data_IF_055906764811
#
_entry.id   IF_055906764811
#
_cell.length_a   1.000
_cell.length_b   1.000
_cell.length_c   1.000
_cell.angle_alpha   90.00
_cell.angle_beta   90.00
_cell.angle_gamma   90.00
#
_symmetry.space_group_name_H-M   'P 1'
#
loop_
_entity.id
_entity.type
_entity.pdbx_description
1 polymer ?
#
# COMPACT_ATOMS: atom_id res chain seq x y z
N UNK A 1 23.78 -1.30 6.70
CA UNK A 1 22.34 -1.33 5.57
C UNK A 1 21.75 -2.89 5.97
N UNK A 2 22.62 -3.84 6.77
CA UNK A 2 21.44 -4.87 7.39
C UNK A 2 20.50 -4.95 7.59
N UNK A 3 21.40 -4.14 9.07
CA UNK A 3 20.34 -3.79 10.20
C UNK A 3 19.24 -2.89 10.07
N UNK A 4 19.42 -1.70 9.24
CA UNK A 4 18.62 -0.42 8.85
C UNK A 4 17.11 -1.21 7.56
N UNK A 5 17.44 -2.33 7.31
CA UNK A 5 16.44 -2.83 6.52
C UNK A 5 15.50 -3.62 7.96
N UNK A 6 16.37 -4.63 8.40
CA UNK A 6 15.54 -5.16 8.87
C UNK A 6 15.20 -4.68 10.14
N UNK A 7 15.56 -2.90 10.80
CA UNK A 7 14.67 -2.82 11.92
C UNK A 7 13.33 -1.86 10.72
N UNK A 8 13.17 -0.97 9.84
CA UNK A 8 12.40 -0.71 9.26
C UNK A 8 10.87 -1.73 8.80
N UNK A 9 11.63 -3.15 8.39
CA UNK A 9 10.66 -3.78 7.89
C UNK A 9 10.43 -4.26 9.21
N UNK A 10 10.81 -4.70 10.34
CA UNK A 10 10.18 -4.90 12.00
C UNK A 10 9.21 -4.06 12.58
N UNK A 11 9.66 -2.34 11.55
CA UNK A 11 8.23 -1.29 12.36
C UNK A 11 7.35 -1.32 11.30
N UNK A 12 7.70 -1.35 10.02
CA UNK A 12 7.14 -1.51 8.92
C UNK A 12 5.99 -2.57 9.07
N UNK A 13 5.75 -3.56 8.80
CA UNK A 13 4.95 -4.67 9.18
C UNK A 13 4.40 -4.95 10.54
N UNK A 14 5.16 -4.98 11.86
CA UNK A 14 4.56 -4.94 13.08
C UNK A 14 3.52 -3.47 13.67
N UNK A 15 4.24 -2.51 12.94
CA UNK A 15 3.08 -1.16 13.00
C UNK A 15 2.08 -1.34 12.25
N UNK A 16 2.22 -1.72 11.23
CA UNK A 16 0.89 -1.92 10.60
C UNK A 16 -0.02 -3.20 10.76
N UNK A 17 0.41 -4.31 10.95
CA UNK A 17 0.15 -5.31 11.72
C UNK A 17 -1.01 -5.05 13.46
N UNK A 18 -0.13 -4.24 13.84
CA UNK A 18 -1.10 -3.05 15.24
C UNK A 18 -1.70 -2.26 14.64
N UNK A 19 -1.72 -1.56 13.85
CA UNK A 19 -2.72 -1.05 13.60
C UNK A 19 -4.07 -1.98 12.92
N UNK A 20 -3.56 -2.69 11.90
CA UNK A 20 -4.59 -3.43 11.24
C UNK A 20 -5.56 -4.14 12.25
N UNK A 21 -5.06 -4.67 13.67
CA UNK A 21 -5.68 -4.77 14.38
C UNK A 21 -7.07 -4.16 15.80
N UNK A 22 -6.56 -3.01 15.49
CA UNK A 22 -7.26 -1.68 16.25
C UNK A 22 -7.88 -1.70 15.11
N UNK A 23 -8.08 -1.48 13.43
CA UNK A 23 -8.88 -1.58 12.80
C UNK A 23 -10.06 -2.61 12.63
N UNK A 24 -9.40 -3.58 12.53
CA UNK A 24 -10.28 -4.97 12.38
C UNK A 24 -11.18 -4.78 13.57
N UNK A 25 -10.79 -4.51 14.94
CA UNK A 25 -11.42 -4.02 16.21
C UNK A 25 -12.61 -3.07 15.43
N UNK A 26 -12.36 -1.38 15.72
CA UNK A 26 -13.08 -0.70 14.92
C UNK A 26 -14.50 -0.92 14.36
N UNK A 27 -13.92 -1.74 13.06
CA UNK A 27 -14.23 -2.30 11.73
C UNK A 27 -15.33 -3.27 12.26
N UNK A 28 -15.55 -4.02 13.39
CA UNK A 28 -15.72 -5.54 13.99
C UNK A 28 -15.72 -6.34 12.82
N UNK A 29 -14.78 -6.79 12.49
CA UNK A 29 -14.04 -7.43 11.55
C UNK A 29 -13.50 -8.73 12.20
N UNK A 30 -14.05 -9.90 12.47
CA UNK A 30 -13.55 -10.67 13.23
C UNK A 30 -12.94 -12.37 12.25
N UNK A 31 -11.97 -12.97 12.74
CA UNK A 31 -11.39 -14.22 12.19
C UNK A 31 -10.53 -13.56 10.92
N UNK A 32 -10.32 -12.39 10.36
CA UNK A 32 -9.47 -12.18 9.07
C UNK A 32 -8.12 -12.83 9.12
N UNK A 33 -7.53 -13.06 10.10
CA UNK A 33 -5.96 -13.41 10.45
C UNK A 33 -4.62 -12.64 10.28
N UNK A 34 -3.53 -13.03 10.33
CA UNK A 34 -2.39 -11.86 10.56
C UNK A 34 -2.31 -11.37 9.30
N UNK A 35 -2.17 -11.66 8.01
CA UNK A 35 -1.97 -11.45 6.78
C UNK A 35 -3.18 -10.29 6.43
N UNK A 36 -4.28 -10.56 6.76
CA UNK A 36 -5.37 -9.30 6.05
C UNK A 36 -4.66 -7.90 7.32
N UNK A 37 -4.59 -8.63 8.73
CA UNK A 37 -4.21 -7.59 9.59
C UNK A 37 -3.46 -6.57 8.92
N UNK A 38 -1.79 -7.07 8.50
CA UNK A 38 -1.04 -6.47 7.69
C UNK A 38 -1.11 -5.81 6.81
N UNK A 39 -2.29 -6.17 6.00
CA UNK A 39 -2.80 -5.41 4.58
C UNK A 39 -3.67 -3.97 4.57
N UNK A 40 -4.27 -4.56 5.79
CA UNK A 40 -5.55 -3.57 6.35
C UNK A 40 -4.29 -2.28 7.15
N UNK A 41 -3.64 -3.01 7.95
CA UNK A 41 -2.79 -1.54 8.15
C UNK A 41 -1.85 -0.52 7.34
N UNK A 42 -1.32 -1.52 6.24
CA UNK A 42 -0.59 -0.97 5.15
C UNK A 42 -1.59 0.25 4.59
N UNK A 43 -3.32 -0.48 3.89
CA UNK A 43 -3.82 0.62 3.64
C UNK A 43 -4.59 1.78 4.90
N UNK A 44 -4.36 1.39 6.11
CA UNK A 44 -4.60 2.22 6.80
C UNK A 44 -3.43 3.61 7.22
N UNK A 45 -1.99 3.08 6.78
CA UNK A 45 -1.16 4.02 6.93
C UNK A 45 -1.30 4.53 5.90
N UNK A 46 -1.31 4.75 4.23
CA UNK A 46 -1.21 4.93 3.42
C UNK A 46 -2.53 6.02 3.62
N UNK A 47 -3.75 5.65 3.81
CA UNK A 47 -4.76 6.34 3.63
C UNK A 47 -5.00 8.03 4.97
N UNK A 48 -4.56 7.49 6.00
CA UNK A 48 -4.16 8.65 6.73
C UNK A 48 -2.87 9.43 6.47
N UNK A 49 -1.98 8.63 6.29
CA UNK A 49 -0.51 9.76 5.52
C UNK A 49 -1.31 10.75 4.19
N UNK A 50 -2.37 10.20 3.30
CA UNK A 50 -2.87 11.15 2.66
C UNK A 50 -3.80 12.76 3.42
N UNK A 51 -4.66 12.01 4.06
CA UNK A 51 -4.98 12.40 4.66
C UNK A 51 -4.66 13.79 5.67
N UNK A 52 -3.63 13.37 5.93
CA UNK A 52 -2.65 14.60 6.46
C UNK A 52 -2.00 15.13 5.74
N UNK A 53 -1.06 14.86 4.48
CA UNK A 53 -0.27 15.41 3.54
C UNK A 53 -0.79 16.17 2.84
N UNK A 54 -1.95 16.01 2.55
CA UNK A 54 -2.56 16.84 1.53
C UNK A 54 -3.00 18.24 2.26
N UNK A 55 -3.52 18.30 3.12
CA UNK A 55 -3.93 19.79 4.10
C UNK A 55 -2.75 20.56 4.83
N UNK A 56 -1.69 19.86 4.58
CA UNK A 56 -0.03 20.12 5.54
C UNK A 56 0.63 20.58 4.27
N UNK A 57 0.69 20.12 3.51
CA UNK A 57 1.16 20.73 1.65
C UNK A 57 0.35 21.84 1.12
N UNK A 58 -0.49 22.13 1.27
CA UNK A 58 -1.64 23.44 1.19
C UNK A 58 -1.49 24.44 2.06
N UNK A 59 -1.01 24.11 3.12
CA UNK A 59 -0.43 25.28 4.33
C UNK A 59 1.00 25.92 4.35
N UNK A 60 1.94 24.69 3.35
CA UNK A 60 3.38 24.88 3.02
C UNK A 60 3.86 24.35 4.81
N UNK A 61 2.95 23.77 5.25
CA UNK A 61 4.27 23.00 6.60
C UNK A 61 4.66 22.45 6.68
N UNK A 62 6.00 22.27 7.35
CA UNK A 62 7.25 22.18 7.44
C UNK A 62 7.47 20.47 7.01
N UNK A 63 8.20 20.18 6.69
CA UNK A 63 8.61 18.36 6.64
C UNK A 63 8.27 17.57 8.16
N UNK A 64 9.51 18.17 8.70
CA UNK A 64 9.50 18.05 10.31
C UNK A 64 8.54 17.75 10.71
N UNK A 65 7.26 19.11 11.04
CA UNK A 65 5.91 19.43 11.67
C UNK A 65 5.06 18.03 11.08
N UNK A 66 5.58 17.45 9.99
CA UNK A 66 4.24 16.35 9.42
C UNK A 66 4.90 15.29 9.72
N UNK A 67 6.62 14.71 9.87
CA UNK A 67 7.14 14.00 10.83
C UNK A 67 6.74 13.30 12.14
N UNK A 68 6.94 14.69 12.78
CA UNK A 68 6.49 14.61 14.25
C UNK A 68 4.44 14.05 14.14
N UNK A 69 3.58 14.65 13.78
CA UNK A 69 2.56 14.61 13.65
C UNK A 69 1.88 13.34 13.48
N UNK A 70 2.25 12.30 12.11
CA UNK A 70 2.04 11.49 11.60
C UNK A 70 2.96 10.36 12.02
N UNK A 71 4.06 10.80 12.81
CA UNK A 71 4.56 9.40 13.41
C UNK A 71 3.82 9.26 15.06
N UNK A 72 3.61 10.55 15.58
CA UNK A 72 2.36 10.31 16.94
C UNK A 72 1.09 9.53 16.83
N UNK A 73 0.36 9.76 15.29
CA UNK A 73 -0.85 9.52 14.99
C UNK A 73 -0.59 7.54 14.74
N UNK A 74 0.79 7.54 14.21
CA UNK A 74 1.06 5.88 14.01
C UNK A 74 1.23 5.69 15.26
N UNK A 75 1.98 6.56 16.14
CA UNK A 75 2.53 5.78 17.30
C UNK A 75 1.06 5.37 18.03
N UNK A 76 -0.01 6.04 18.05
CA UNK A 76 -1.30 5.75 18.89
C UNK A 76 -2.45 4.79 18.45
N UNK A 77 -1.76 4.99 16.73
CA UNK A 77 -2.88 3.54 16.40
C UNK A 77 -2.49 2.36 16.38
N UNK A 78 -0.70 2.21 16.61
CA UNK A 78 -0.38 1.11 17.38
C UNK A 78 -0.67 0.62 18.67
N UNK A 79 -0.37 1.30 19.59
CA UNK A 79 -1.12 1.39 20.70
C UNK A 79 -2.83 1.23 20.94
N UNK A 80 -3.31 1.32 20.28
CA UNK A 80 -4.71 1.05 19.93
C UNK A 80 -4.83 -0.61 19.63
N UNK A 81 -4.04 -0.84 18.67
CA UNK A 81 -3.49 -2.62 18.37
C UNK A 81 -3.08 -3.13 19.44
N UNK A 82 -2.68 -2.70 20.22
CA UNK A 82 -2.00 -3.71 21.41
C UNK A 82 -3.10 -3.87 22.63
N UNK A 83 -4.13 -3.37 22.27
CA UNK A 83 -5.10 -3.66 23.11
C UNK A 83 -6.08 -5.06 22.42
N UNK A 84 -5.99 -5.37 21.45
CA UNK A 84 -6.35 -6.02 20.80
C UNK A 84 -5.33 -7.31 20.97
N UNK A 85 -4.55 -7.53 22.11
CA UNK A 85 -3.07 -8.88 22.30
C UNK A 85 -3.89 -10.25 22.02
N UNK A 86 -4.89 -10.49 22.67
CA UNK A 86 -6.08 -11.27 22.61
C UNK A 86 -5.93 -12.23 20.86
N UNK A 87 -6.68 -11.27 20.50
CA UNK A 87 -6.90 -11.54 18.95
C UNK A 87 -5.79 -12.15 18.48
N UNK A 88 -4.48 -11.28 18.63
CA UNK A 88 -2.75 -11.42 17.87
C UNK A 88 -2.83 -12.94 18.18
N UNK A 89 -3.08 -13.02 19.36
CA UNK A 89 -2.47 -14.55 19.61
C UNK A 89 -3.32 -15.82 19.94
N UNK A 90 -4.70 -15.31 19.14
CA UNK A 90 -5.55 -16.53 18.38
C UNK A 90 -4.74 -16.34 17.06
N UNK A 91 -4.66 -15.57 16.54
CA UNK A 91 -4.26 -15.52 15.31
C UNK A 91 -2.73 -16.02 15.03
N UNK A 92 -1.97 -15.90 15.86
CA UNK A 92 -0.56 -16.55 15.67
C UNK A 92 -0.59 -18.08 16.16
N UNK A 93 -1.47 -18.56 17.45
CA UNK A 93 -1.91 -19.68 17.34
C UNK A 93 -2.00 -20.49 16.51
N UNK A 94 -3.32 -20.08 15.69
CA UNK A 94 -3.81 -20.58 14.67
C UNK A 94 -2.37 -20.89 13.51
N UNK A 95 -1.94 -19.63 12.92
CA UNK A 95 -0.97 -19.83 12.24
C UNK A 95 0.33 -20.86 12.34
N UNK A 96 0.77 -20.82 13.54
CA UNK A 96 1.27 -21.64 14.17
C UNK A 96 0.92 -23.21 13.92
N UNK A 97 -0.52 -23.62 14.58
CA UNK A 97 -1.07 -25.32 14.50
C UNK A 97 -1.47 -25.60 12.87
N UNK A 98 -2.01 -24.47 11.98
CA UNK A 98 -2.57 -24.84 10.90
C UNK A 98 -1.10 -24.29 9.87
N UNK A 99 0.36 -24.12 10.20
CA UNK A 99 1.23 -24.25 9.33
C UNK A 99 1.90 -25.13 8.48
N UNK A 100 1.66 -26.04 8.89
CA UNK A 100 1.74 -27.33 8.09
C UNK A 100 1.20 -27.45 6.39
N UNK A 101 -0.53 -26.55 6.60
CA UNK A 101 -0.64 -26.94 5.46
C UNK A 101 -0.65 -26.19 4.68
N UNK A 102 0.09 -24.81 5.07
CA UNK A 102 1.02 -23.72 3.91
C UNK A 102 2.45 -24.29 3.81
N UNK A 103 2.60 -25.83 3.89
CA UNK A 103 3.99 -26.28 3.73
C UNK A 103 4.00 -27.42 2.02
N UNK A 104 2.67 -26.64 1.13
CA UNK A 104 2.99 -27.46 0.06
C UNK A 104 3.43 -26.90 -1.21
N UNK A 105 3.68 -27.80 -1.91
CA UNK A 105 4.68 -27.03 -3.38
C UNK A 105 5.01 -26.10 -4.04
N UNK A 106 3.86 -25.62 -3.59
CA UNK A 106 3.38 -24.20 -4.48
C UNK A 106 3.32 -23.28 -3.83
N UNK A 107 3.58 -23.16 -2.51
CA UNK A 107 4.13 -22.47 -1.47
C UNK A 107 5.43 -22.37 -1.65
N UNK A 108 5.76 -23.18 -1.23
CA UNK A 108 7.75 -23.04 -1.13
C UNK A 108 8.14 -22.86 -2.56
N UNK A 109 7.79 -22.92 -3.92
CA UNK A 109 8.27 -22.51 -5.68
C UNK A 109 8.29 -20.83 -4.51
N UNK A 110 7.12 -20.58 -4.49
CA UNK A 110 6.66 -19.50 -4.35
C UNK A 110 7.69 -18.84 -3.14
N UNK A 111 7.59 -18.86 -2.64
CA UNK A 111 8.93 -18.46 -1.56
C UNK A 111 10.32 -18.21 -1.87
N UNK A 112 10.84 -19.70 -2.64
CA UNK A 112 12.22 -19.51 -2.74
C UNK A 112 11.96 -18.19 -4.30
N UNK A 113 10.83 -18.14 -5.12
CA UNK A 113 11.21 -17.24 -5.85
C UNK A 113 11.14 -15.69 -4.84
N UNK A 114 10.14 -15.53 -4.28
CA UNK A 114 10.55 -13.93 -3.89
C UNK A 114 11.83 -13.72 -3.07
N UNK A 115 12.55 -14.58 -2.25
CA UNK A 115 13.59 -14.80 -1.88
C UNK A 115 14.68 -14.39 -2.97
N UNK A 116 14.26 -15.11 -4.25
CA UNK A 116 15.30 -15.05 -5.28
C UNK A 116 14.77 -13.72 -5.49
N UNK A 117 13.80 -12.81 -5.61
CA UNK A 117 13.82 -11.69 -6.24
C UNK A 117 14.10 -10.75 -5.07
N UNK A 118 14.00 -10.63 -3.61
CA UNK A 118 14.84 -9.90 -2.97
C UNK A 118 16.08 -10.32 -2.69
N UNK A 119 16.88 -10.94 -2.88
CA UNK A 119 17.89 -11.38 -3.93
C UNK A 119 18.47 -10.45 -5.01
N UNK A 120 18.00 -10.42 -5.01
CA UNK A 120 18.33 -9.78 -6.81
C UNK A 120 18.39 -8.78 -6.76
N UNK A 121 17.09 -7.77 -6.61
CA UNK A 121 16.89 -6.59 -6.26
C UNK A 121 18.33 -6.11 -5.08
N UNK A 122 18.35 -6.79 -4.72
CA UNK A 122 19.28 -6.09 -3.70
C UNK A 122 20.24 -6.38 -3.98
N UNK A 123 21.46 -6.79 -4.73
CA UNK A 123 22.70 -7.20 -5.47
C UNK A 123 22.63 -6.14 -6.38
N UNK A 124 21.30 -6.12 -7.31
CA UNK A 124 21.39 -5.37 -8.73
C UNK A 124 20.32 -4.07 -8.27
N UNK A 125 21.23 -2.59 -8.34
CA UNK A 125 20.36 -1.79 -8.38
C UNK A 125 19.60 -1.23 -10.12
N UNK A 126 18.67 -0.91 -10.07
CA UNK A 126 17.93 -0.56 -11.54
C UNK A 126 17.50 0.78 -11.17
N UNK A 127 18.66 1.87 -12.06
CA UNK A 127 18.28 3.04 -12.31
C UNK A 127 17.60 3.48 -12.95
N UNK A 128 16.35 4.68 -13.30
CA UNK A 128 15.53 4.47 -13.89
C UNK A 128 15.36 6.33 -14.06
N UNK A 129 14.97 7.13 -15.16
CA UNK A 129 14.94 8.49 -15.36
C UNK A 129 13.91 9.14 -14.31
N UNK A 130 12.83 8.63 -14.13
CA UNK A 130 12.02 8.90 -12.92
C UNK A 130 13.00 8.92 -11.51
N UNK A 131 13.86 8.75 -10.98
CA UNK A 131 14.60 8.97 -10.32
C UNK A 131 15.24 10.09 -9.97
N UNK A 132 15.33 10.65 -11.11
CA UNK A 132 16.04 12.30 -10.93
C UNK A 132 14.49 13.38 -10.29
N UNK A 133 13.74 12.87 -10.46
CA UNK A 133 12.31 13.43 -10.14
C UNK A 133 11.60 12.95 -8.55
N UNK A 134 11.33 11.80 -8.11
CA UNK A 134 10.87 10.94 -7.21
C UNK A 134 11.35 10.95 -5.79
N UNK A 135 12.86 10.51 -6.36
CA UNK A 135 13.99 10.56 -5.14
C UNK A 135 14.17 11.16 -4.57
N UNK A 136 14.88 12.40 -5.53
CA UNK A 136 14.93 13.71 -5.28
C UNK A 136 13.66 14.66 -4.42
N UNK A 137 12.43 14.53 -4.63
CA UNK A 137 11.49 14.91 -4.29
C UNK A 137 11.64 14.66 -2.43
N UNK A 138 11.85 13.46 -2.31
CA UNK A 138 12.00 12.77 -0.98
C UNK A 138 13.29 13.11 -0.13
N UNK A 139 14.43 13.37 -0.87
CA UNK A 139 15.93 14.18 -0.38
C UNK A 139 15.54 15.57 -0.25
N UNK A 140 14.99 16.56 -1.24
CA UNK A 140 14.32 18.06 -1.12
C UNK A 140 13.84 17.81 0.29
N UNK A 141 12.63 17.07 0.77
CA UNK A 141 11.43 17.12 1.48
C UNK A 141 12.21 17.44 2.72
N UNK A 142 13.17 16.19 2.79
CA UNK A 142 14.05 15.86 4.55
C UNK A 142 15.18 17.14 3.99
N UNK A 143 16.06 17.53 3.46
CA UNK A 143 17.08 18.58 3.65
C UNK A 143 16.62 20.35 3.87
N UNK A 144 15.48 20.31 2.77
CA UNK A 144 14.58 21.52 3.34
C UNK A 144 13.89 21.99 3.64
N UNK A 145 12.82 20.72 4.34
CA UNK A 145 12.43 20.74 5.54
C UNK A 145 11.09 21.38 4.73
N UNK A 146 10.24 21.03 3.17
CA UNK A 146 9.42 21.67 2.55
C UNK A 146 8.90 20.24 1.76
N UNK A 147 7.66 20.32 1.76
CA UNK A 147 6.96 18.95 0.74
C UNK A 147 6.72 19.82 -0.29
N UNK A 148 6.95 19.04 -1.82
CA UNK A 148 6.58 19.41 -2.87
C UNK A 148 6.65 21.16 -3.24
N UNK A 149 7.45 21.78 -2.53
CA UNK A 149 7.26 23.26 -2.80
C UNK A 149 9.22 23.71 -3.72
N UNK A 150 9.79 22.84 -3.31
CA UNK A 150 10.80 22.90 -4.10
C UNK A 150 11.11 21.89 -5.49
N UNK A 151 11.34 22.30 -6.53
CA UNK A 151 11.96 21.85 -7.54
C UNK A 151 13.00 20.74 -7.67
N UNK A 152 13.46 19.42 -7.57
CA UNK A 152 14.26 18.66 -7.26
C UNK A 152 15.01 19.07 -8.30
N UNK A 153 14.83 18.90 -9.28
CA UNK A 153 16.01 19.33 -10.66
C UNK A 153 16.78 20.64 -10.71
N UNK A 154 16.20 21.89 -10.10
CA UNK A 154 16.55 23.05 -10.01
C UNK A 154 17.04 23.88 -8.76
N UNK A 155 16.16 22.72 -7.42
CA UNK A 155 16.49 23.58 -6.21
C UNK A 155 15.63 24.47 -5.92
N UNK A 156 15.00 25.67 -7.39
CA UNK A 156 13.90 26.72 -7.52
C UNK A 156 13.01 26.70 -6.73
N UNK A 157 12.37 27.46 -5.59
CA UNK A 157 11.05 27.27 -5.26
C UNK A 157 10.05 27.03 -6.32
N UNK A 158 9.24 26.34 -5.70
CA UNK A 158 8.51 25.90 -7.08
C UNK A 158 7.41 26.40 -7.00
N UNK A 159 6.91 26.99 -8.51
CA UNK A 159 6.03 27.59 -8.76
C UNK A 159 4.64 26.21 -8.62
N UNK A 160 4.45 25.95 -7.61
CA UNK A 160 3.03 25.06 -7.16
C UNK A 160 2.84 23.96 -8.09
N UNK A 161 3.35 23.16 -8.29
CA UNK A 161 3.32 22.14 -9.99
C UNK A 161 1.32 21.73 -8.97
N UNK A 162 0.53 21.53 -9.40
CA UNK A 162 -0.62 21.13 -8.97
C UNK A 162 -0.64 19.66 -9.55
N UNK A 163 -0.17 19.24 -10.04
CA UNK A 163 -0.42 17.95 -10.98
C UNK A 163 -0.16 16.74 -10.00
N UNK A 164 1.38 17.46 -8.79
CA UNK A 164 2.01 16.34 -8.33
C UNK A 164 1.43 16.65 -6.00
N UNK A 165 0.73 17.37 -6.27
CA UNK A 165 0.14 17.96 -4.79
C UNK A 165 -0.61 16.62 -4.13
N UNK A 166 -0.78 15.55 -5.18
CA UNK A 166 -1.83 14.23 -4.88
C UNK A 166 -1.48 13.31 -5.04
N UNK A 167 0.22 13.06 -5.72
CA UNK A 167 1.31 12.06 -5.96
C UNK A 167 2.16 11.71 -4.82
N UNK A 168 1.77 11.82 -3.21
CA UNK A 168 2.69 12.04 -2.68
C UNK A 168 3.22 11.08 -1.62
N UNK A 169 3.84 9.93 -2.60
CA UNK A 169 4.34 8.32 -2.63
C UNK A 169 5.96 8.93 -2.15
N UNK A 170 6.65 9.66 -2.74
CA UNK A 170 7.71 10.04 -2.06
C UNK A 170 7.96 10.48 -0.98
N UNK A 171 6.87 11.21 -0.07
CA UNK A 171 7.15 11.28 1.20
C UNK A 171 6.94 10.56 2.03
N UNK A 172 6.62 9.41 1.80
CA UNK A 172 5.96 7.99 2.22
C UNK A 172 7.77 7.83 3.08
N UNK A 173 8.69 7.30 1.88
CA UNK A 173 10.01 6.88 2.26
C UNK A 173 10.95 8.21 2.70
N UNK A 174 10.72 9.24 2.24
CA UNK A 174 10.98 10.68 3.16
C UNK A 174 10.94 10.10 4.86
N UNK A 175 9.33 9.89 4.87
CA UNK A 175 9.25 10.08 6.68
C UNK A 175 9.93 8.75 7.08
N UNK A 176 10.08 7.99 6.57
CA UNK A 176 10.54 6.59 7.14
C UNK A 176 12.13 6.93 6.76
N UNK A 177 12.59 7.63 6.25
CA UNK A 177 14.22 7.93 5.86
C UNK A 177 14.89 9.15 7.27
N UNK A 178 13.64 9.65 7.44
CA UNK A 178 13.58 10.49 8.79
C UNK A 178 13.74 9.64 9.99
N UNK A 179 12.94 8.71 10.44
CA UNK A 179 12.47 8.03 11.56
C UNK A 179 14.19 7.16 11.67
N UNK A 180 14.67 6.60 10.71
CA UNK A 180 15.83 5.84 10.69
C UNK A 180 16.91 5.89 10.63
N UNK A 181 17.27 7.45 10.20
CA UNK A 181 18.29 8.40 9.58
C UNK A 181 19.31 7.55 8.60
N UNK A 182 18.61 7.42 7.71
CA UNK A 182 19.26 6.89 5.88
C UNK A 182 19.07 7.84 5.13
N UNK A 183 19.63 7.75 4.16
CA UNK A 183 19.36 9.26 2.90
C UNK A 183 18.61 8.13 1.98
N UNK A 184 17.09 8.91 1.92
CA UNK A 184 16.15 8.70 0.80
C UNK A 184 16.49 8.07 -0.41
N UNK A 185 17.39 7.89 -1.07
CA UNK A 185 18.14 7.61 -1.83
C UNK A 185 18.56 5.96 -1.95
N UNK A 186 18.95 5.81 -0.27
CA UNK A 186 19.25 4.48 -0.06
C UNK A 186 18.24 3.87 0.41
N UNK A 187 16.97 4.26 1.15
CA UNK A 187 16.07 3.95 1.68
C UNK A 187 14.67 3.40 0.30
N UNK A 188 14.86 4.44 -0.54
CA UNK A 188 13.44 4.24 -1.90
C UNK A 188 14.57 2.74 -2.73
N UNK A 189 16.03 2.29 -3.33
CA UNK A 189 16.33 1.62 -3.84
C UNK A 189 16.57 0.00 -3.26
N UNK A 190 17.21 0.35 -1.68
CA UNK A 190 17.82 -0.34 -0.88
C UNK A 190 16.84 -1.12 0.24
N UNK A 191 16.00 0.01 0.78
CA UNK A 191 15.35 -0.95 1.83
C UNK A 191 13.43 -0.90 1.64
N UNK A 192 12.98 -0.06 0.73
CA UNK A 192 11.70 0.07 0.28
C UNK A 192 11.07 -1.12 -0.61
N UNK A 193 11.96 -1.57 -1.67
CA UNK A 193 11.91 -3.19 -2.02
C UNK A 193 11.26 -4.30 -0.75
N UNK A 194 11.86 -4.37 0.33
CA UNK A 194 12.11 -5.31 1.20
C UNK A 194 10.48 -5.14 1.99
N UNK A 195 10.14 -4.22 1.73
CA UNK A 195 8.70 -3.36 2.32
C UNK A 195 7.79 -3.73 1.05
N UNK A 196 7.53 -3.48 0.17
CA UNK A 196 6.53 -3.16 -1.01
C UNK A 196 6.40 -4.58 -1.66
N UNK A 197 7.49 -5.62 -1.54
CA UNK A 197 7.25 -7.18 -2.45
C UNK A 197 6.57 -7.73 -1.44
N UNK A 198 7.13 -8.12 -0.63
CA UNK A 198 6.63 -8.74 0.73
C UNK A 198 4.82 -8.27 0.83
N UNK A 199 4.34 -7.15 0.96
CA UNK A 199 3.29 -6.15 0.79
C UNK A 199 2.53 -6.66 -0.58
N UNK A 200 3.29 -7.05 -1.52
CA UNK A 200 2.68 -7.58 -3.07
C UNK A 200 2.00 -8.82 -2.64
N UNK A 201 2.97 -9.51 -2.70
CA UNK A 201 2.60 -10.88 -2.34
C UNK A 201 1.77 -11.24 -1.36
N UNK A 202 1.50 -10.48 -0.36
CA UNK A 202 0.93 -10.75 0.89
C UNK A 202 -0.55 -11.22 0.14
N UNK A 203 -0.91 -9.70 -0.47
CA UNK A 203 -2.67 -9.42 -1.24
C UNK A 203 -2.52 -10.62 -2.53
N UNK A 204 -1.55 -11.02 -2.81
CA UNK A 204 -1.75 -12.08 -3.90
C UNK A 204 -2.27 -13.29 -2.90
N UNK A 205 -1.31 -13.62 -1.68
CA UNK A 205 -1.72 -14.75 -1.15
C UNK A 205 -3.41 -14.63 0.14
N UNK A 206 -3.89 -13.38 0.12
CA UNK A 206 -4.77 -13.56 0.26
C UNK A 206 -5.96 -13.30 -0.63
N UNK A 207 -5.79 -12.73 -2.02
CA UNK A 207 -6.94 -13.32 -3.39
C UNK A 207 -6.60 -14.34 -3.51
N UNK A 208 -5.50 -15.56 -3.55
CA UNK A 208 -5.46 -17.00 -3.59
C UNK A 208 -6.36 -18.14 -2.34
N UNK A 209 -6.33 -17.32 -1.02
CA UNK A 209 -7.40 -17.90 -0.35
C UNK A 209 -8.77 -17.57 -0.82
N UNK A 210 -8.87 -16.59 -1.32
CA UNK A 210 -10.25 -16.06 -1.05
C UNK A 210 -10.98 -16.56 -2.18
N UNK A 211 -9.91 -17.15 -3.44
CA UNK A 211 -10.43 -17.82 -4.82
C UNK A 211 -10.58 -19.42 -4.55
N UNK A 212 -9.43 -19.77 -3.96
CA UNK A 212 -8.86 -21.31 -3.51
C UNK A 212 -8.92 -21.94 -2.10
N UNK A 213 -10.15 -21.28 -1.45
CA UNK A 213 -10.57 -21.39 -0.23
C UNK A 213 -10.40 -22.97 0.16
N UNK A 214 -10.60 -24.10 -0.45
CA UNK A 214 -10.32 -25.34 -0.33
C UNK A 214 -9.20 -26.64 -0.56
N UNK A 215 -8.50 -25.42 -1.35
CA UNK A 215 -6.97 -26.48 -2.55
C UNK A 215 -5.92 -25.05 -1.64
N UNK A 216 -5.37 -25.38 -0.97
CA UNK A 216 -4.15 -24.91 -0.44
C UNK A 216 -2.83 -25.06 -1.49
N UNK A 217 -2.92 -26.20 -2.34
CA UNK A 217 -1.73 -26.21 -3.15
C UNK A 217 -2.07 -25.29 -4.13
N UNK A 218 -3.15 -25.33 -4.83
CA UNK A 218 -3.91 -23.91 -6.15
C UNK A 218 -3.67 -22.63 -5.33
N UNK A 219 -3.84 -22.71 -3.91
CA UNK A 219 -3.24 -21.37 -3.34
C UNK A 219 -1.98 -20.84 -3.71
N UNK A 220 -0.81 -22.15 -3.01
CA UNK A 220 0.45 -22.12 -3.48
C UNK A 220 0.88 -22.26 -5.01
N UNK A 221 0.36 -22.48 -5.93
CA UNK A 221 0.66 -22.31 -7.07
C UNK A 221 0.18 -20.90 -7.76
N UNK A 222 -0.97 -20.35 -7.33
CA UNK A 222 -1.62 -19.10 -7.87
C UNK A 222 -0.10 -17.73 -7.67
N UNK A 223 0.28 -18.30 -6.47
CA UNK A 223 1.36 -17.36 -5.84
C UNK A 223 2.43 -17.49 -6.16
N UNK A 224 2.65 -18.73 -6.86
CA UNK A 224 3.86 -19.14 -7.58
C UNK A 224 3.93 -18.78 -8.77
N UNK A 225 2.79 -18.68 -9.98
CA UNK A 225 2.73 -18.09 -10.86
C UNK A 225 2.59 -16.43 -10.58
N UNK A 226 2.10 -16.02 -9.87
CA UNK A 226 2.25 -14.26 -9.54
C UNK A 226 3.49 -13.68 -9.30
N UNK A 227 4.18 -14.62 -8.50
CA UNK A 227 6.07 -14.72 -8.54
C UNK A 227 6.49 -14.71 -9.47
N UNK A 228 6.25 -15.40 -10.59
CA UNK A 228 6.93 -15.78 -12.14
C UNK A 228 6.87 -14.76 -12.81
N UNK A 229 5.28 -14.56 -12.63
CA UNK A 229 4.93 -13.28 -13.67
C UNK A 229 5.88 -11.89 -13.80
N UNK A 230 5.17 -11.49 -12.43
CA UNK A 230 6.65 -10.04 -11.55
C UNK A 230 8.01 -10.32 -12.21
N UNK A 231 8.05 -11.71 -12.02
CA UNK A 231 9.55 -11.63 -12.32
C UNK A 231 10.36 -11.69 -14.12
N UNK A 232 9.05 -12.81 -14.63
CA UNK A 232 9.07 -12.55 -16.40
C UNK A 232 9.14 -11.72 -17.10
N UNK A 233 8.43 -10.71 -16.45
CA UNK A 233 7.67 -9.44 -17.11
C UNK A 233 8.70 -8.13 -16.95
N UNK A 234 9.75 -8.18 -16.26
CA UNK A 234 10.95 -6.96 -16.01
C UNK A 234 11.90 -6.59 -17.45
N UNK A 235 11.46 -7.79 -18.02
CA UNK A 235 12.16 -6.86 -19.41
C UNK A 235 11.57 -5.72 -20.35
N UNK A 236 10.17 -5.08 -19.76
CA UNK A 236 9.56 -4.27 -20.57
C UNK A 236 9.26 -3.54 -19.99
N UNK A 237 9.89 -1.89 -19.34
CA UNK A 237 9.75 -0.88 -18.82
C UNK A 237 8.06 0.05 -19.29
N UNK A 238 7.00 -0.63 -19.58
CA UNK A 238 5.50 -0.28 -19.61
C UNK A 238 4.99 -1.16 -18.92
N UNK A 239 4.79 -2.66 -18.72
CA UNK A 239 3.88 -3.29 -17.79
C UNK A 239 4.07 -3.21 -16.56
N UNK A 240 2.74 -3.11 -15.58
CA UNK A 240 2.94 -2.96 -14.48
C UNK A 240 2.99 -3.78 -13.41
N UNK A 241 3.13 -5.58 -14.28
CA UNK A 241 4.40 -5.97 -13.12
C UNK A 241 5.51 -6.02 -12.64
N UNK A 242 6.29 -5.18 -13.94
CA UNK A 242 7.51 -5.08 -14.53
C UNK A 242 7.69 -4.01 -13.08
N UNK A 243 6.96 -3.40 -12.63
CA UNK A 243 7.13 -1.88 -11.89
C UNK A 243 7.27 -2.85 -10.41
N UNK A 244 6.98 -3.90 -10.30
CA UNK A 244 6.88 -3.89 -8.23
C UNK A 244 8.66 -4.36 -8.30
N UNK A 245 9.15 -4.96 -9.16
CA UNK A 245 10.53 -5.62 -9.55
C UNK A 245 11.38 -4.86 -9.58
N UNK A 246 11.14 -3.08 -10.01
CA UNK A 246 12.06 -2.49 -10.78
C UNK A 246 12.31 -1.14 -9.77
N UNK A 247 11.23 -0.33 -9.42
CA UNK A 247 10.92 0.76 -8.78
C UNK A 247 9.87 0.99 -8.32
N UNK A 248 9.94 0.22 -6.90
CA UNK A 248 8.72 0.45 -5.74
C UNK A 248 8.53 1.45 -5.06
N UNK A 249 9.55 2.57 -5.19
CA UNK A 249 9.93 3.73 -4.88
C UNK A 249 8.81 4.83 -6.07
N UNK A 250 8.40 4.59 -7.07
CA UNK A 250 7.83 5.38 -7.84
C UNK A 250 6.22 4.53 -7.89
N UNK A 251 5.40 5.03 -7.29
CA UNK A 251 4.16 5.13 -6.58
C UNK A 251 3.27 4.30 -7.50
N UNK A 252 3.54 5.02 -8.92
CA UNK A 252 2.25 3.63 -10.21
C UNK A 252 2.96 2.32 -9.92
N UNK A 253 3.89 2.05 -9.45
CA UNK A 253 4.39 0.51 -9.25
C UNK A 253 3.50 -0.25 -7.86
N UNK A 254 3.48 0.70 -6.81
CA UNK A 254 3.17 0.15 -5.95
C UNK A 254 1.48 -0.12 -6.36
N UNK A 255 0.69 1.13 -6.93
CA UNK A 255 -0.86 1.21 -7.62
C UNK A 255 -0.77 -0.11 -8.07
N UNK A 256 -0.06 -0.69 -9.04
CA UNK A 256 -0.07 -1.92 -10.06
C UNK A 256 -0.22 -2.96 -9.54
N UNK A 257 0.95 -3.32 -8.83
CA UNK A 257 0.96 -4.38 -7.75
C UNK A 257 0.74 -4.51 -6.34
N UNK A 258 -0.01 -3.52 -5.73
CA UNK A 258 -0.40 -3.48 -4.56
C UNK A 258 -1.76 -3.29 -4.44
N UNK A 259 -2.09 -1.84 -5.04
CA UNK A 259 -3.15 -1.10 -4.46
C UNK A 259 -4.67 -1.88 -5.91
N UNK A 260 -4.17 -2.43 -7.19
CA UNK A 260 -5.36 -2.74 -7.64
C UNK A 260 -5.26 -4.31 -6.68
N UNK A 261 -4.69 -5.16 -7.02
CA UNK A 261 -5.39 -6.10 -6.30
C UNK A 261 -5.53 -6.08 -4.79
N UNK A 262 -4.88 -5.65 -4.19
CA UNK A 262 -6.13 -5.15 -2.80
C UNK A 262 -7.54 -4.73 -3.03
N UNK A 263 -7.86 -3.76 -3.84
CA UNK A 263 -9.09 -3.28 -4.63
C UNK A 263 -10.11 -4.30 -5.00
N UNK A 264 -9.16 -5.37 -5.76
CA UNK A 264 -9.78 -6.63 -6.47
C UNK A 264 -10.14 -7.85 -5.15
N UNK A 265 -9.07 -7.85 -4.30
CA UNK A 265 -9.69 -8.82 -3.04
C UNK A 265 -10.74 -8.06 -2.30
N UNK A 266 -10.79 -6.42 -1.99
CA UNK A 266 -11.98 -5.67 -1.18
C UNK A 266 -13.25 -6.04 -1.77
N UNK A 267 -13.05 -5.84 -3.45
CA UNK A 267 -14.37 -5.54 -4.11
C UNK A 267 -15.32 -7.05 -4.46
N UNK A 268 -14.20 -8.54 -4.08
CA UNK A 268 -14.87 -9.72 -4.57
C UNK A 268 -15.55 -9.82 -3.05
N UNK A 269 -14.45 -9.32 -1.70
CA UNK A 269 -14.72 -9.73 -0.64
C UNK A 269 -16.41 -9.10 0.28
N UNK A 270 -16.39 -7.66 -0.74
CA UNK A 270 -17.78 -7.18 -0.59
C UNK A 270 -18.62 -7.73 -1.04
N UNK A 271 -18.97 -7.79 -1.87
CA UNK A 271 -19.63 -9.05 -3.30
C UNK A 271 -20.71 -10.09 -2.67
N UNK A 272 -19.03 -10.63 -1.88
CA UNK A 272 -19.68 -12.21 -1.06
C UNK A 272 -20.63 -11.85 0.31
N UNK A 273 -19.54 -10.85 1.15
CA UNK A 273 -20.86 -10.68 2.45
C UNK A 273 -22.03 -9.39 2.81
N UNK A 274 -21.23 -8.53 1.85
CA UNK A 274 -22.45 -7.34 1.84
C UNK A 274 -22.31 -6.37 3.42
N UNK A 275 -21.32 -6.73 4.23
CA UNK A 275 -21.13 -5.89 5.20
C UNK A 275 -20.53 -4.59 5.37
N UNK A 276 -21.18 -3.99 6.18
CA UNK A 276 -20.90 -2.50 5.97
C UNK A 276 -20.03 -1.97 6.15
N UNK A 277 -18.71 -2.68 7.30
CA UNK A 277 -17.34 -2.96 7.53
C UNK A 277 -16.43 -2.68 6.10
N UNK A 278 -17.04 -3.81 5.18
CA UNK A 278 -15.94 -3.92 3.97
C UNK A 278 -16.10 -2.90 3.18
N UNK A 279 -17.21 -2.17 2.81
CA UNK A 279 -17.37 -0.79 1.96
C UNK A 279 -17.09 0.42 2.69
N UNK A 280 -16.77 0.13 4.06
CA UNK A 280 -15.91 1.56 4.68
C UNK A 280 -14.10 0.95 4.91
N UNK A 281 -14.06 0.00 4.42
CA UNK A 281 -12.22 -0.74 4.41
C UNK A 281 -12.15 -0.72 2.57
N UNK A 282 -12.82 -0.54 1.38
CA UNK A 282 -12.80 -0.59 0.63
C UNK A 282 -12.73 0.73 0.28
N UNK A 283 -13.61 2.11 1.16
CA UNK A 283 -13.18 3.56 1.04
C UNK A 283 -11.88 4.06 1.63
N UNK A 284 -11.30 3.11 2.45
CA UNK A 284 -10.20 3.41 2.83
C UNK A 284 -9.48 3.07 1.79
N UNK A 285 -9.20 1.77 1.21
CA UNK A 285 -7.96 1.49 0.51
C UNK A 285 -8.23 2.66 -0.94
N UNK A 286 -9.36 2.70 -1.38
CA UNK A 286 -9.89 4.33 -2.34
C UNK A 286 -8.64 5.11 -2.12
N UNK A 287 -8.48 5.80 -0.53
CA UNK A 287 -7.97 7.03 0.00
C UNK A 287 -6.92 6.65 -0.17
N UNK A 288 -6.10 4.91 0.14
CA UNK A 288 -4.55 4.88 0.28
C UNK A 288 -4.09 4.74 -1.33
N UNK A 289 -5.25 4.78 -2.02
CA UNK A 289 -4.75 4.80 -3.58
C UNK A 289 -4.08 6.17 -3.88
N UNK A 290 -4.89 6.95 -3.60
CA UNK A 290 -4.70 8.02 -4.06
C UNK A 290 -3.20 8.72 -3.10
N UNK A 291 -2.78 8.64 -2.21
CA UNK A 291 -1.16 8.34 -1.83
C UNK A 291 -0.20 8.25 -3.15
N UNK A 292 -0.45 6.83 -3.73
CA UNK A 292 0.31 6.10 -4.62
C UNK A 292 0.76 7.44 -5.87
N UNK A 293 0.14 7.39 -6.61
CA UNK A 293 -0.54 8.60 -7.87
C UNK A 293 -1.51 8.81 -8.04
N UNK A 294 -1.67 10.36 -8.69
CA UNK A 294 -2.42 10.85 -9.37
C UNK A 294 -3.70 9.36 -10.41
N UNK A 295 -2.76 8.77 -10.59
CA UNK A 295 -3.48 7.61 -11.49
C UNK A 295 -4.33 6.91 -9.84
N UNK A 296 -3.96 6.76 -9.13
CA UNK A 296 -4.74 6.23 -8.05
C UNK A 296 -5.94 7.00 -7.83
N UNK A 297 -5.72 8.45 -8.12
CA UNK A 297 -7.39 8.89 -7.97
C UNK A 297 -8.54 8.58 -9.18
N UNK A 298 -7.83 8.33 -9.84
CA UNK A 298 -8.73 7.87 -11.59
C UNK A 298 -8.90 6.35 -11.69
N UNK A 299 -8.43 5.52 -11.37
CA UNK A 299 -8.28 4.07 -11.10
C UNK A 299 -8.95 3.68 -10.28
N UNK A 300 -8.60 3.69 -9.11
CA UNK A 300 -9.43 3.26 -7.98
C UNK A 300 -10.90 3.44 -7.69
N UNK A 301 -11.81 4.45 -8.26
CA UNK A 301 -13.27 5.15 -8.38
C UNK A 301 -13.75 4.06 -9.54
N UNK A 302 -12.60 3.93 -11.03
CA UNK A 302 -12.85 3.43 -12.21
C UNK A 302 -12.95 2.15 -11.59
N UNK A 303 -12.40 1.68 -11.05
CA UNK A 303 -12.19 -0.15 -10.66
C UNK A 303 -13.42 -0.60 -10.09
N UNK A 304 -13.56 0.26 -9.24
CA UNK A 304 -14.57 -0.31 -8.27
C UNK A 304 -15.86 0.49 -8.39
N UNK A 305 -16.21 0.86 -8.92
CA UNK A 305 -17.42 1.49 -9.81
C UNK A 305 -17.96 0.43 -10.95
N UNK A 306 -16.82 -0.09 -11.48
CA UNK A 306 -17.02 -1.40 -12.43
C UNK A 306 -17.16 -2.63 -12.21
N UNK A 307 -16.64 -2.77 -10.67
CA UNK A 307 -17.33 -4.08 -10.25
C UNK A 307 -18.30 -3.63 -9.16
N UNK A 308 -19.04 -2.94 -8.69
CA UNK A 308 -20.02 -2.56 -8.04
C UNK A 308 -21.32 -2.64 -8.81
N UNK A 309 -21.15 -2.15 -10.26
CA UNK A 309 -21.98 -1.68 -10.95
C UNK A 309 -22.46 -3.18 -11.55
N UNK A 310 -21.68 -4.56 -11.62
CA UNK A 310 -21.70 -5.65 -12.08
C UNK A 310 -22.46 -6.58 -11.24
N UNK A 311 -21.95 -6.06 -9.73
CA UNK A 311 -22.93 -6.47 -8.35
C UNK A 311 -24.08 -6.04 -8.49
N UNK A 312 -24.33 -4.55 -8.83
CA UNK A 312 -25.73 -4.49 -8.70
C UNK A 312 -26.67 -5.21 -9.59
N UNK A 313 -25.95 -5.65 -11.11
CA UNK A 313 -27.11 -5.85 -11.73
C UNK A 313 -26.93 -6.96 -11.27
N UNK A 314 -26.19 -7.88 -11.01
CA UNK A 314 -26.58 -9.15 -10.26
C UNK A 314 -27.18 -9.63 -9.50
N UNK A 315 -26.97 -8.80 -8.56
CA UNK A 315 -28.21 -8.98 -7.51
C UNK A 315 -29.18 -8.15 -7.24
N UNK A 316 -29.03 -7.46 -8.68
CA UNK A 316 -30.65 -6.51 -8.21
C UNK A 316 -31.07 -5.67 -7.52
N UNK A 317 -30.11 -4.50 -6.98
CA UNK A 317 -30.19 -3.92 -5.28
C UNK A 317 -29.15 -2.42 -5.92
N UNK A 318 -29.92 -1.47 -6.03
CA UNK A 318 -29.16 -0.24 -6.07
C UNK A 318 -28.77 0.54 -4.72
N UNK A 319 -28.48 -0.79 -3.55
CA UNK A 319 -28.41 -0.21 -2.14
C UNK A 319 -26.26 -0.59 -2.65
N UNK A 320 -25.75 -1.46 -3.67
CA UNK A 320 -24.49 -1.67 -3.70
C UNK A 320 -24.04 -0.53 -4.59
N UNK A 321 -24.59 0.61 -5.65
CA UNK A 321 -24.17 1.44 -5.98
C UNK A 321 -24.29 2.59 -5.17
N UNK A 322 -25.24 2.66 -4.07
CA UNK A 322 -25.16 3.85 -3.17
C UNK A 322 -23.49 3.70 -2.21
N UNK A 323 -23.52 2.59 -2.11
CA UNK A 323 -22.01 1.98 -0.87
C UNK A 323 -20.92 2.18 -1.28
N UNK A 324 -20.91 1.73 -3.10
CA UNK A 324 -19.77 2.32 -3.57
C UNK A 324 -19.62 3.22 -4.07
N UNK A 325 -20.82 4.13 -4.19
CA UNK A 325 -20.08 5.85 -4.70
C UNK A 325 -19.49 6.10 -3.61
N UNK A 326 -20.21 6.01 -1.96
CA UNK A 326 -19.72 6.51 -0.60
C UNK A 326 -18.46 5.67 -0.92
N UNK A 327 -17.87 4.45 -0.79
CA UNK A 327 -16.87 3.91 -0.63
C UNK A 327 -15.73 4.88 -1.90
N UNK A 328 -16.39 5.70 -2.56
CA UNK A 328 -15.27 6.60 -3.57
C UNK A 328 -15.10 8.14 -3.63
N UNK A 329 -15.99 8.02 -2.35
CA UNK A 329 -16.18 9.48 -1.93
C UNK A 329 -14.80 10.22 -2.22
N UNK A 330 -13.41 9.35 -1.38
CA UNK A 330 -12.20 10.25 -0.89
C UNK A 330 -11.75 10.33 -2.00
N UNK A 331 -11.60 9.15 -3.23
CA UNK A 331 -11.46 9.82 -4.64
C UNK A 331 -12.04 10.88 -5.22
N UNK A 332 -13.27 10.83 -5.18
CA UNK A 332 -14.04 11.74 -6.33
C UNK A 332 -13.61 13.23 -5.33
N UNK A 333 -13.64 13.43 -3.80
CA UNK A 333 -13.91 14.42 -3.35
C UNK A 333 -12.02 15.05 -3.69
N UNK A 334 -10.73 14.22 -3.82
CA UNK A 334 -9.32 14.86 -4.30
C UNK A 334 -9.76 14.79 -5.55
N UNK A 335 -10.62 14.63 -6.06
CA UNK A 335 -10.03 14.30 -7.68
C UNK A 335 -11.03 15.90 -7.89
N UNK A 336 -11.98 16.76 -7.40
CA UNK A 336 -12.61 17.82 -7.56
C UNK A 336 -11.68 18.36 -7.11
N UNK A 337 -11.10 18.64 -6.34
CA UNK A 337 -9.99 19.43 -6.12
C UNK A 337 -8.51 19.43 -6.95
N UNK A 338 -8.01 18.16 -7.05
CA UNK A 338 -7.65 18.18 -8.23
C UNK A 338 -7.90 18.90 -9.25
N UNK A 339 -8.82 19.22 -10.00
CA UNK A 339 -10.12 20.01 -10.98
C UNK A 339 -9.05 21.57 -10.59
N UNK A 340 -10.16 21.80 -9.27
CA UNK A 340 -10.01 22.87 -8.91
C UNK A 340 -8.65 23.80 -8.37
N UNK A 341 -7.70 22.63 -8.08
CA UNK A 341 -5.98 23.40 -8.50
C UNK A 341 -6.00 23.84 -9.66
N UNK A 342 -6.14 22.89 -10.46
CA UNK A 342 -5.34 23.08 -11.91
C UNK A 342 -6.08 24.17 -13.04
N UNK A 343 -7.36 24.48 -12.85
CA UNK A 343 -8.08 25.74 -13.87
C UNK A 343 -8.41 26.70 -12.49
#
# INVERSE_FOLDING_TARGET
MRLEILLTAAFFFVGTCLSGYGMRRLLKLKNEGILFSVMAGIMFWWALMELVLVPMTMRLAGFRAFVNLYSALIAVSCAAGLFCWKDILADIRSLIGNGRQYLTLGHAVALILICYQLYFIHHHMYLEWDDTYYVNLANTAVYTDKIYWVYPETGAFADFDKRYVLSLWPIFYAWLSSIFHVLPTIMAHTILPWLMIPAAYTVYGLIAKQMFAENTQLQGMFLSFAVLMHLYMSGEHTAGLTFLSITPWVGKGVLAAVLLPMLFYCTVRTSREGKAANWIFLGLTCLAGCLLSSMGILLSPVFTGTVVCLQALQKKSMQYLLCGAAACLPCIILGIYYIYLTH
#
